data_IF_389433664432
#
_entry.id   IF_389433664432
#
_cell.length_a   1.000
_cell.length_b   1.000
_cell.length_c   1.000
_cell.angle_alpha   90.00
_cell.angle_beta   90.00
_cell.angle_gamma   90.00
#
_symmetry.space_group_name_H-M   'P 1'
#
loop_
_entity.id
_entity.type
_entity.pdbx_description
1 polymer ?
#
# COMPACT_ATOMS: atom_id res chain seq x y z
N UNK A 1 42.16 23.33 -48.64
CA UNK A 1 41.83 24.06 -50.59
C UNK A 1 42.38 22.59 -50.77
N UNK A 2 42.14 22.72 -52.36
CA UNK A 2 41.27 23.43 -53.36
C UNK A 2 40.08 22.37 -54.03
N UNK A 3 38.83 23.20 -53.73
CA UNK A 3 37.74 22.77 -54.89
C UNK A 3 37.60 20.90 -55.15
N UNK A 4 36.04 21.09 -55.55
CA UNK A 4 35.44 21.54 -56.78
C UNK A 4 35.75 20.57 -58.03
N UNK A 5 34.26 20.26 -58.99
CA UNK A 5 33.28 19.75 -59.08
C UNK A 5 33.58 19.19 -60.65
N UNK A 6 31.55 18.51 -60.69
CA UNK A 6 30.68 18.58 -60.52
C UNK A 6 29.47 17.97 -61.96
N UNK A 7 28.27 17.24 -60.47
CA UNK A 7 27.64 16.24 -62.12
C UNK A 7 26.29 16.24 -61.41
N UNK A 8 25.01 16.78 -61.84
CA UNK A 8 24.08 16.43 -62.41
C UNK A 8 23.29 15.32 -62.13
N UNK A 9 22.34 16.02 -61.25
CA UNK A 9 20.77 16.14 -62.00
C UNK A 9 20.02 15.26 -62.25
N UNK A 10 18.60 14.80 -61.72
CA UNK A 10 17.56 14.37 -61.80
C UNK A 10 16.34 15.43 -61.53
N UNK A 11 15.81 15.22 -62.32
CA UNK A 11 13.82 16.09 -61.20
C UNK A 11 13.06 15.81 -62.10
N UNK A 12 11.82 15.05 -60.49
CA UNK A 12 10.70 14.26 -60.98
C UNK A 12 9.83 14.86 -59.93
N UNK A 13 8.45 15.34 -59.69
CA UNK A 13 7.72 15.99 -58.93
C UNK A 13 7.13 15.42 -57.88
N UNK A 14 7.18 16.08 -56.52
CA UNK A 14 6.37 16.03 -55.57
C UNK A 14 4.86 15.54 -55.65
N UNK A 15 4.55 13.72 -54.76
CA UNK A 15 3.05 13.47 -54.77
C UNK A 15 2.64 12.92 -53.85
N UNK A 16 2.87 13.67 -52.74
CA UNK A 16 2.70 13.60 -50.95
C UNK A 16 1.57 13.17 -50.94
N UNK A 17 0.98 12.33 -51.32
CA UNK A 17 -0.24 11.64 -50.39
C UNK A 17 -0.46 11.25 -48.98
N UNK A 18 -1.97 11.80 -48.41
CA UNK A 18 -1.50 11.48 -47.07
C UNK A 18 -1.48 10.09 -47.03
N UNK A 19 -0.93 9.78 -45.56
CA UNK A 19 -0.49 7.87 -45.37
C UNK A 19 -0.53 8.30 -43.43
N UNK A 20 -0.61 8.76 -42.66
CA UNK A 20 -0.48 9.03 -41.30
C UNK A 20 -2.24 8.99 -40.45
N UNK A 21 -2.40 7.63 -40.35
CA UNK A 21 -3.27 7.05 -39.70
C UNK A 21 -2.66 5.99 -38.79
N UNK A 22 -2.22 6.12 -37.88
CA UNK A 22 -0.55 4.77 -37.22
C UNK A 22 -0.79 5.46 -35.73
N UNK A 23 -1.57 6.64 -34.98
CA UNK A 23 -0.99 6.67 -33.60
C UNK A 23 -1.98 6.79 -32.74
N UNK A 24 -1.06 6.94 -31.71
CA UNK A 24 -2.42 6.65 -30.07
C UNK A 24 -2.87 5.11 -29.57
N UNK A 25 -1.85 4.05 -29.97
CA UNK A 25 -1.87 2.59 -29.17
C UNK A 25 -0.42 2.92 -28.59
N UNK A 26 -0.15 3.79 -27.87
CA UNK A 26 0.74 3.80 -27.00
C UNK A 26 0.32 4.59 -25.29
N UNK A 27 1.38 3.98 -24.35
CA UNK A 27 1.90 4.23 -23.01
C UNK A 27 0.31 4.19 -22.35
N UNK A 28 -0.61 4.07 -21.98
CA UNK A 28 -1.09 3.95 -21.22
C UNK A 28 -1.06 3.20 -19.64
N UNK A 29 0.32 3.33 -19.44
CA UNK A 29 1.00 3.12 -18.12
C UNK A 29 0.36 4.30 -17.09
N UNK A 30 -1.25 4.30 -17.32
CA UNK A 30 -1.78 5.02 -15.51
C UNK A 30 -1.18 4.74 -14.57
N UNK A 31 0.16 5.51 -14.14
CA UNK A 31 0.49 5.54 -12.69
C UNK A 31 -0.58 5.43 -11.72
N UNK A 32 -0.43 4.65 -10.42
CA UNK A 32 -1.79 4.80 -10.13
C UNK A 32 -2.34 5.84 -8.79
N UNK A 33 -2.98 6.21 -8.23
CA UNK A 33 -2.83 7.43 -7.20
C UNK A 33 -2.50 6.52 -5.90
N UNK A 34 -2.22 5.07 -5.70
CA UNK A 34 -1.15 4.98 -5.02
C UNK A 34 0.00 4.88 -5.25
N UNK A 35 0.28 4.80 -6.35
CA UNK A 35 2.13 5.53 -6.67
C UNK A 35 2.13 6.45 -6.37
N UNK A 36 1.02 7.98 -6.83
CA UNK A 36 1.59 9.09 -6.10
C UNK A 36 1.26 9.45 -5.13
N UNK A 37 0.90 8.49 -4.18
CA UNK A 37 0.50 8.17 -2.78
C UNK A 37 1.60 8.05 -1.96
N UNK A 38 2.58 7.40 -2.69
CA UNK A 38 3.72 6.51 -2.09
C UNK A 38 3.10 5.02 -1.34
N UNK A 39 2.01 4.33 -1.82
CA UNK A 39 1.45 3.34 -1.20
C UNK A 39 1.62 1.94 -1.55
N UNK A 40 2.13 1.28 -0.91
CA UNK A 40 2.57 -0.41 -1.86
C UNK A 40 1.22 -1.10 -1.92
N UNK A 41 0.86 -2.03 -2.93
CA UNK A 41 -0.10 -2.91 -2.96
C UNK A 41 0.86 -4.09 -3.31
N UNK A 42 0.62 -4.68 -2.19
CA UNK A 42 1.63 -6.49 -2.65
C UNK A 42 0.27 -7.58 -1.97
N UNK A 43 0.58 -8.58 -3.30
CA UNK A 43 -0.70 -9.53 -2.59
C UNK A 43 0.05 -10.00 -1.58
N UNK A 44 1.40 -10.79 -1.47
CA UNK A 44 2.42 -11.38 -0.64
C UNK A 44 2.35 -10.77 0.83
N UNK A 45 2.63 -9.12 1.26
CA UNK A 45 2.96 -8.72 1.69
C UNK A 45 1.86 -8.64 2.57
N UNK A 46 0.79 -7.76 1.85
CA UNK A 46 -0.89 -8.17 3.12
C UNK A 46 -1.40 -8.98 3.25
N UNK A 47 -1.52 -9.83 2.40
CA UNK A 47 -1.90 -11.07 2.99
C UNK A 47 -1.41 -11.99 4.38
N UNK A 48 0.08 -11.44 4.59
CA UNK A 48 1.19 -11.86 5.83
C UNK A 48 0.38 -10.92 7.04
N UNK A 49 0.23 -9.44 6.69
CA UNK A 49 0.08 -8.65 7.40
C UNK A 49 -1.42 -8.98 8.00
N UNK A 50 -2.48 -9.50 7.52
CA UNK A 50 -3.27 -9.58 7.42
C UNK A 50 -3.54 -11.38 8.44
N UNK A 51 -2.41 -11.86 7.89
CA UNK A 51 -2.52 -13.16 9.29
C UNK A 51 -2.02 -12.43 10.42
N UNK A 52 -1.24 -11.44 10.71
CA UNK A 52 -0.37 -11.13 11.74
C UNK A 52 -1.38 -10.21 12.42
N UNK A 53 -2.53 -9.48 12.29
CA UNK A 53 -3.65 -8.51 12.23
C UNK A 53 -4.74 -9.27 12.73
N UNK A 54 -4.98 -10.52 12.23
CA UNK A 54 -6.36 -11.09 12.72
C UNK A 54 -6.35 -11.51 13.74
N UNK A 55 -5.53 -11.63 14.55
CA UNK A 55 -5.53 -12.69 15.99
C UNK A 55 -5.52 -11.61 16.77
N UNK A 56 -4.74 -10.31 16.54
CA UNK A 56 -4.28 -9.13 17.43
C UNK A 56 -6.13 -8.07 17.54
N UNK A 57 -6.85 -7.72 16.06
CA UNK A 57 -7.76 -7.08 16.13
C UNK A 57 -8.97 -7.91 16.63
N UNK A 58 -8.84 -9.21 16.70
CA UNK A 58 -9.98 -10.44 17.79
C UNK A 58 -9.70 -9.98 18.74
N UNK A 59 -8.54 -9.90 19.39
CA UNK A 59 -8.04 -9.84 21.28
C UNK A 59 -8.53 -8.23 21.86
N UNK A 60 -8.47 -7.33 20.98
CA UNK A 60 -8.35 -6.08 20.92
C UNK A 60 -10.06 -5.53 20.91
N UNK A 61 -10.73 -6.64 20.30
CA UNK A 61 -12.69 -6.39 19.94
C UNK A 61 -12.66 -5.62 18.69
N UNK A 62 -11.49 -5.53 17.95
CA UNK A 62 -11.60 -4.44 16.92
C UNK A 62 -11.78 -5.44 15.75
N UNK A 63 -11.87 -6.75 15.88
CA UNK A 63 -12.01 -8.21 14.90
C UNK A 63 -12.65 -7.58 13.33
N UNK A 64 -14.35 -7.00 13.95
CA UNK A 64 -15.52 -6.25 12.79
C UNK A 64 -15.22 -4.90 12.53
N UNK A 65 -14.39 -4.49 12.64
CA UNK A 65 -14.23 -3.09 12.58
C UNK A 65 -13.54 -1.91 11.40
N UNK A 66 -13.31 -3.33 10.24
CA UNK A 66 -12.87 -3.45 9.15
C UNK A 66 -11.81 -2.87 8.55
N UNK A 67 -10.96 -2.72 10.08
CA UNK A 67 -9.30 -1.98 9.71
C UNK A 67 -8.73 -2.56 8.76
N UNK A 68 -8.04 -1.67 8.00
CA UNK A 68 -6.53 -1.38 6.87
C UNK A 68 -5.52 -1.28 7.85
N UNK A 69 -4.51 -2.04 6.82
CA UNK A 69 -3.05 -1.55 7.39
C UNK A 69 -2.78 -1.26 5.75
N UNK A 70 -1.78 0.05 5.43
CA UNK A 70 -1.28 -0.21 4.58
C UNK A 70 -0.14 0.05 4.56
N UNK A 71 0.92 -0.44 3.49
CA UNK A 71 2.11 -0.08 3.53
C UNK A 71 2.72 0.96 2.82
N UNK A 72 3.34 1.91 3.42
CA UNK A 72 3.90 2.94 3.02
C UNK A 72 5.57 2.68 2.18
N UNK A 73 6.05 3.24 1.16
CA UNK A 73 7.23 3.00 0.15
C UNK A 73 8.25 3.84 0.89
N UNK A 74 8.45 3.42 2.20
CA UNK A 74 9.51 4.04 2.66
C UNK A 74 10.45 3.64 3.57
N UNK A 75 11.39 3.39 3.62
CA UNK A 75 12.78 2.52 4.18
C UNK A 75 12.77 2.91 5.31
N UNK A 76 12.40 4.02 6.39
CA UNK A 76 12.36 3.93 7.40
C UNK A 76 11.11 3.37 8.52
N UNK A 77 11.72 2.55 9.71
CA UNK A 77 10.86 2.14 10.79
C UNK A 77 10.10 3.29 11.27
N UNK A 78 8.64 2.78 10.65
CA UNK A 78 7.73 3.58 11.46
C UNK A 78 6.09 2.26 11.24
N UNK A 79 5.20 2.84 12.10
CA UNK A 79 3.79 2.92 11.97
C UNK A 79 2.85 4.47 12.93
N UNK A 80 1.59 4.17 12.88
CA UNK A 80 0.41 4.86 12.59
C UNK A 80 -0.76 4.87 12.41
N UNK A 81 -1.28 5.02 13.26
CA UNK A 81 -3.10 4.90 12.94
C UNK A 81 -3.42 6.38 12.69
N UNK A 82 -4.71 6.63 12.18
CA UNK A 82 -5.07 8.10 11.72
C UNK A 82 -6.34 8.56 12.09
N UNK A 83 -7.44 7.04 12.34
CA UNK A 83 -8.74 7.74 12.40
C UNK A 83 -9.45 6.47 12.59
N UNK A 84 -8.53 5.69 13.78
CA UNK A 84 -9.02 3.63 14.35
C UNK A 84 -9.59 3.03 13.23
N UNK A 85 -9.19 3.55 12.21
CA UNK A 85 -10.03 2.77 10.81
C UNK A 85 -8.67 2.29 9.70
N UNK A 86 -7.76 3.11 10.03
CA UNK A 86 -6.77 3.07 8.90
C UNK A 86 -5.13 3.06 9.44
N UNK A 87 -4.88 2.16 9.66
CA UNK A 87 -3.41 2.15 10.21
C UNK A 87 -2.29 1.76 8.85
N UNK A 88 -1.16 2.97 9.12
CA UNK A 88 0.15 2.90 8.51
C UNK A 88 1.26 2.08 8.26
N UNK A 89 1.96 1.35 7.88
CA UNK A 89 3.08 1.07 8.38
C UNK A 89 3.89 0.77 7.03
N UNK A 90 5.48 1.38 7.94
CA UNK A 90 6.29 2.06 6.21
C UNK A 90 7.18 0.27 6.41
N UNK A 91 7.18 0.55 4.72
CA UNK A 91 7.99 -0.64 4.17
C UNK A 91 9.47 -1.16 5.23
N UNK A 92 10.51 -0.63 5.38
CA UNK A 92 11.35 -0.55 6.37
C UNK A 92 11.10 -0.49 7.57
N UNK A 93 10.02 -1.09 8.59
CA UNK A 93 9.59 -1.88 9.41
C UNK A 93 9.06 -3.39 9.37
N UNK A 94 9.14 -3.31 8.14
CA UNK A 94 8.61 -5.22 7.26
C UNK A 94 10.28 -5.40 7.36
N UNK A 95 10.61 -4.88 6.37
CA UNK A 95 12.23 -4.74 5.57
C UNK A 95 13.14 -4.67 7.26
N UNK A 96 13.33 -4.01 8.08
CA UNK A 96 13.94 -4.47 9.49
C UNK A 96 13.86 -5.30 10.42
N UNK A 97 12.49 -5.85 10.83
CA UNK A 97 11.99 -6.60 11.13
C UNK A 97 12.66 -8.18 11.09
N UNK A 98 13.13 -8.94 12.02
CA UNK A 98 14.07 -10.14 12.27
C UNK A 98 12.86 -11.12 11.83
N UNK A 99 11.78 -11.59 12.70
CA UNK A 99 10.81 -12.15 12.80
C UNK A 99 9.15 -11.64 12.74
N UNK A 100 8.18 -12.74 12.97
CA UNK A 100 6.49 -12.26 12.89
C UNK A 100 6.44 -11.24 14.01
N UNK A 101 6.94 -11.90 15.03
CA UNK A 101 6.35 -11.15 16.33
C UNK A 101 6.72 -10.08 16.48
N UNK A 102 8.31 -9.72 16.18
CA UNK A 102 8.49 -7.80 16.04
C UNK A 102 7.20 -7.10 14.93
N UNK A 103 6.73 -7.51 14.18
CA UNK A 103 5.62 -6.82 13.43
C UNK A 103 4.22 -6.96 13.86
N UNK A 104 4.42 -8.07 14.34
CA UNK A 104 3.01 -8.44 15.52
C UNK A 104 2.77 -7.71 16.76
N UNK A 105 3.87 -7.47 17.65
CA UNK A 105 4.05 -5.89 18.71
C UNK A 105 3.97 -5.20 18.20
N UNK A 106 4.24 -4.62 17.05
CA UNK A 106 3.98 -3.35 16.62
C UNK A 106 2.52 -2.80 16.27
N UNK A 107 1.76 -4.08 15.61
CA UNK A 107 0.41 -4.25 15.58
C UNK A 107 -0.54 -3.99 16.30
N UNK A 108 0.08 -4.84 17.69
CA UNK A 108 -0.25 -4.59 19.24
C UNK A 108 0.13 -3.62 19.59
N UNK A 109 0.91 -2.50 19.81
CA UNK A 109 0.95 -1.31 20.22
C UNK A 109 0.10 -0.30 19.43
N UNK A 110 -0.50 -0.45 17.94
CA UNK A 110 -0.96 0.26 17.05
C UNK A 110 -2.79 0.09 17.21
N UNK A 111 -2.82 -1.29 18.10
CA UNK A 111 -4.45 -2.01 18.43
C UNK A 111 -4.75 -1.05 19.74
N UNK A 112 -3.48 -0.54 20.30
CA UNK A 112 -3.93 -0.15 21.79
C UNK A 112 -4.36 0.78 21.57
N UNK A 113 -3.68 1.99 20.83
CA UNK A 113 -3.84 3.26 20.44
C UNK A 113 -5.54 3.28 19.91
N UNK A 114 -5.54 2.24 18.93
CA UNK A 114 -7.20 2.21 18.72
C UNK A 114 -8.20 2.15 19.96
N UNK A 115 -7.67 0.90 20.56
CA UNK A 115 -8.75 0.62 21.75
C UNK A 115 -9.27 1.78 22.65
N UNK A 116 -8.15 2.77 23.43
CA UNK A 116 -7.79 3.02 24.42
C UNK A 116 -8.70 4.81 23.54
N UNK A 117 -9.22 4.42 22.31
CA UNK A 117 -9.97 5.87 21.52
C UNK A 117 -9.49 6.96 21.54
N UNK A 118 -7.99 7.04 21.90
CA UNK A 118 -6.86 8.22 22.27
C UNK A 118 -6.98 9.31 21.77
N UNK A 119 -7.15 9.43 20.14
CA UNK A 119 -7.45 10.59 19.13
C UNK A 119 -8.58 11.49 19.27
N UNK A 120 -9.77 10.82 19.76
CA UNK A 120 -10.94 11.00 20.18
C UNK A 120 -10.93 12.19 21.29
N UNK A 121 -10.07 11.58 22.53
CA UNK A 121 -9.97 12.11 23.74
C UNK A 121 -9.13 13.31 23.65
N UNK A 122 -7.86 13.45 23.20
CA UNK A 122 -7.19 14.51 22.51
C UNK A 122 -8.02 15.64 22.07
N UNK A 123 -8.86 15.52 20.80
CA UNK A 123 -9.65 16.20 20.25
C UNK A 123 -10.79 16.60 21.30
N UNK A 124 -11.19 15.85 22.09
CA UNK A 124 -11.68 16.63 23.13
C UNK A 124 -11.91 17.33 24.17
N UNK A 125 -10.53 17.20 24.79
CA UNK A 125 -9.75 17.98 25.82
C UNK A 125 -9.31 19.06 24.80
N UNK A 126 -8.53 18.88 23.72
CA UNK A 126 -8.20 20.39 22.96
C UNK A 126 -9.73 21.18 22.33
N UNK A 127 -10.89 20.57 22.01
CA UNK A 127 -12.21 21.51 21.89
C UNK A 127 -12.64 21.87 23.60
N UNK A 128 -12.43 22.01 24.76
CA UNK A 128 -12.56 22.44 26.13
C UNK A 128 -10.99 23.19 26.19
N UNK A 129 -9.78 23.04 25.80
CA UNK A 129 -8.52 24.30 25.40
C UNK A 129 -8.99 24.67 24.75
N UNK A 130 -9.64 25.54 24.49
CA UNK A 130 -9.77 27.10 23.50
C UNK A 130 -8.52 27.73 23.11
N UNK A 131 -7.55 27.16 22.60
CA UNK A 131 -6.10 28.11 22.40
C UNK A 131 -5.79 27.57 20.77
N UNK A 132 -6.42 28.63 19.83
CA UNK A 132 -5.47 28.51 18.53
C UNK A 132 -4.19 28.47 18.74
N UNK A 133 -3.46 29.22 19.36
CA UNK A 133 -1.80 28.91 19.67
C UNK A 133 -1.53 27.86 19.87
N UNK A 134 -2.17 26.62 20.42
CA UNK A 134 -1.51 25.33 20.44
C UNK A 134 -1.79 24.35 18.76
N UNK A 135 -2.82 24.72 18.45
CA UNK A 135 -2.75 24.33 16.80
C UNK A 135 -1.89 25.04 16.11
N UNK A 136 -1.50 26.25 16.25
CA UNK A 136 -0.47 27.17 15.92
C UNK A 136 0.85 26.15 15.46
N UNK A 137 1.16 25.55 17.63
CA UNK A 137 2.69 25.22 17.63
C UNK A 137 2.93 23.97 16.83
N UNK A 138 1.48 22.96 17.34
CA UNK A 138 1.51 21.77 16.52
C UNK A 138 1.57 21.84 15.01
N UNK A 139 1.01 22.68 14.34
CA UNK A 139 1.38 23.25 12.93
C UNK A 139 2.71 23.54 12.60
N UNK A 140 3.21 24.52 13.79
CA UNK A 140 4.41 24.51 13.58
C UNK A 140 5.78 23.87 13.58
N UNK A 141 5.64 22.59 14.20
CA UNK A 141 6.31 21.32 14.53
C UNK A 141 6.16 20.69 13.28
N UNK A 142 4.49 20.48 12.73
CA UNK A 142 5.04 19.95 11.20
C UNK A 142 5.57 21.09 10.46
N UNK A 143 5.48 21.85 9.81
CA UNK A 143 6.49 22.61 9.18
C UNK A 143 7.93 22.86 9.30
N UNK A 144 8.22 22.68 10.59
CA UNK A 144 9.67 22.46 10.73
C UNK A 144 10.13 21.16 10.05
N UNK A 145 8.89 20.13 10.34
CA UNK A 145 9.67 18.62 9.78
C UNK A 145 9.88 19.10 7.48
N UNK A 146 9.17 20.11 6.93
CA UNK A 146 8.56 20.09 5.69
C UNK A 146 9.55 21.73 4.68
N UNK A 147 10.45 22.62 5.82
CA UNK A 147 11.27 23.24 4.94
C UNK A 147 10.48 24.92 5.17
N UNK A 148 8.83 24.56 4.44
CA UNK A 148 8.03 25.41 4.43
C UNK A 148 8.05 27.02 4.85
N UNK A 149 9.02 27.52 5.20
CA UNK A 149 8.98 29.34 6.36
C UNK A 149 9.43 30.14 5.09
N UNK A 150 9.04 30.01 3.70
CA UNK A 150 9.32 31.01 2.36
C UNK A 150 7.99 31.66 2.24
N UNK A 151 7.84 32.61 2.82
CA UNK A 151 6.55 33.35 2.48
C UNK A 151 5.59 34.47 3.12
N UNK A 152 5.92 34.38 4.77
CA UNK A 152 5.40 35.33 5.79
C UNK A 152 6.08 36.62 6.04
N UNK A 153 5.63 37.61 5.44
CA UNK A 153 6.69 38.57 5.63
C UNK A 153 5.78 39.21 6.93
N UNK A 154 6.89 39.28 8.13
CA UNK A 154 6.27 40.53 9.53
C UNK A 154 6.73 39.53 10.67
N UNK A 155 6.82 38.21 11.06
CA UNK A 155 7.24 37.48 11.99
C UNK A 155 8.86 37.06 12.06
N UNK A 156 9.43 38.52 12.85
CA UNK A 156 10.67 38.24 12.86
C UNK A 156 11.15 37.69 14.21
N UNK A 157 12.55 36.89 14.66
CA UNK A 157 13.08 36.55 15.22
C UNK A 157 12.50 36.71 17.17
N UNK A 158 12.20 38.05 17.46
CA UNK A 158 11.78 38.26 18.60
C UNK A 158 10.17 37.95 18.89
N UNK A 159 9.24 37.69 17.69
CA UNK A 159 7.78 37.29 18.07
C UNK A 159 7.90 35.81 18.47
N UNK A 160 8.64 35.19 18.09
CA UNK A 160 8.99 33.64 18.39
C UNK A 160 9.25 33.54 20.17
N UNK A 161 10.50 34.13 20.58
CA UNK A 161 10.30 34.45 21.42
C UNK A 161 9.50 34.48 22.74
N UNK A 162 8.67 36.02 22.37
CA UNK A 162 7.25 35.48 23.04
C UNK A 162 5.99 34.47 23.12
N UNK A 163 6.14 34.21 22.03
CA UNK A 163 5.22 32.88 21.72
C UNK A 163 5.93 31.51 22.81
N UNK A 164 7.29 31.05 22.79
CA UNK A 164 7.72 30.63 23.31
C UNK A 164 7.62 30.27 24.87
N UNK A 165 8.03 32.03 25.34
CA UNK A 165 8.61 32.17 26.93
C UNK A 165 7.24 31.77 27.69
N UNK A 166 6.03 31.05 27.25
CA UNK A 166 4.86 31.42 28.70
C UNK A 166 4.15 29.95 28.98
N UNK A 167 4.78 28.91 28.22
CA UNK A 167 3.69 27.90 28.81
C UNK A 167 4.68 26.04 29.06
N UNK A 168 5.58 26.75 29.43
CA UNK A 168 6.74 25.35 30.01
C UNK A 168 5.82 23.91 31.08
N UNK A 169 4.90 24.78 31.77
CA UNK A 169 4.00 23.67 32.32
C UNK A 169 2.81 23.00 31.29
N UNK A 170 2.14 24.06 29.90
CA UNK A 170 1.92 23.06 28.99
C UNK A 170 2.32 22.36 28.29
N UNK A 171 3.34 22.68 28.04
CA UNK A 171 4.84 21.52 26.97
C UNK A 171 4.94 20.58 27.91
N UNK A 172 4.90 20.76 29.24
CA UNK A 172 5.21 19.34 30.22
C UNK A 172 4.00 18.27 30.38
N UNK A 173 2.84 19.13 30.49
CA UNK A 173 1.55 18.28 30.54
C UNK A 173 0.94 17.72 29.52
N UNK A 174 1.46 17.86 28.01
CA UNK A 174 1.49 17.26 27.06
C UNK A 174 2.31 16.16 26.55
N UNK A 175 3.58 16.21 27.05
CA UNK A 175 4.45 15.40 27.16
C UNK A 175 3.78 13.99 28.00
N UNK A 176 4.23 14.43 29.06
CA UNK A 176 3.04 13.46 30.29
C UNK A 176 1.87 12.83 29.83
N UNK A 177 0.80 13.59 28.98
CA UNK A 177 -0.41 12.88 28.56
C UNK A 177 0.41 11.66 27.63
N UNK A 178 1.22 12.10 26.25
CA UNK A 178 1.78 11.15 25.61
C UNK A 178 2.78 9.96 26.00
N UNK A 179 2.95 10.36 27.17
CA UNK A 179 3.85 9.37 27.77
C UNK A 179 2.79 8.38 28.67
N UNK A 180 1.80 8.46 29.01
CA UNK A 180 0.67 8.22 29.97
C UNK A 180 -0.06 7.27 28.63
N UNK A 181 -0.28 7.62 27.64
CA UNK A 181 -0.90 6.87 26.37
C UNK A 181 -0.19 5.87 25.74
N UNK A 182 1.12 6.43 25.61
CA UNK A 182 1.93 5.21 24.90
C UNK A 182 2.35 4.45 26.22
N UNK A 183 2.30 4.46 27.32
CA UNK A 183 2.26 3.34 28.29
C UNK A 183 0.93 3.04 28.95
N UNK A 184 -0.22 3.19 27.69
CA UNK A 184 -1.53 2.56 28.11
C UNK A 184 -1.38 2.13 26.79
N UNK A 185 -0.96 2.16 25.81
CA UNK A 185 -0.83 1.43 24.42
C UNK A 185 0.27 0.18 24.73
N UNK A 186 1.21 -0.25 25.40
CA UNK A 186 2.33 -1.01 25.69
C UNK A 186 1.50 -1.69 26.47
N UNK A 187 0.40 -1.20 27.91
CA UNK A 187 -0.40 -2.43 28.71
C UNK A 187 -1.05 -3.15 27.70
N UNK A 188 -1.84 -2.62 26.79
CA UNK A 188 -3.14 -3.19 25.94
C UNK A 188 -2.41 -3.90 24.84
N UNK A 189 -1.12 -3.45 24.10
CA UNK A 189 -0.37 -4.51 23.44
C UNK A 189 0.15 -5.79 24.19
N UNK A 190 0.75 -5.87 25.53
CA UNK A 190 0.96 -6.66 26.18
C UNK A 190 -0.74 -7.97 26.99
N UNK A 191 -1.67 -6.78 26.94
CA UNK A 191 -2.44 -7.88 27.12
C UNK A 191 -3.45 -8.34 26.02
N UNK A 192 -2.89 -7.90 24.62
CA UNK A 192 -3.22 -8.54 23.64
C UNK A 192 -2.69 -10.23 23.23
N UNK A 193 -1.19 -9.90 22.76
CA UNK A 193 -0.39 -10.73 22.78
C UNK A 193 -0.08 -12.01 23.82
N UNK A 194 -0.89 -11.90 25.33
CA UNK A 194 -0.89 -12.12 26.11
C UNK A 194 -2.67 -13.16 25.84
N UNK A 195 -2.98 -12.72 25.47
CA UNK A 195 -4.62 -13.37 24.82
C UNK A 195 -4.05 -14.03 23.56
N UNK A 196 -3.15 -13.86 22.48
CA UNK A 196 -3.26 -14.38 21.26
C UNK A 196 -2.27 -15.70 21.42
N UNK A 197 -1.53 -15.51 22.90
CA UNK A 197 -0.03 -16.23 22.99
C UNK A 197 1.16 -16.23 22.62
N UNK A 198 0.88 -15.14 22.05
CA UNK A 198 2.26 -14.49 20.87
C UNK A 198 3.31 -13.92 22.30
N UNK A 199 4.51 -13.61 21.84
CA UNK A 199 5.84 -12.95 22.56
C UNK A 199 5.84 -11.83 22.73
N UNK A 200 5.65 -10.94 23.63
CA UNK A 200 6.13 -9.79 24.00
C UNK A 200 7.51 -9.72 24.11
N UNK A 201 8.50 -10.42 23.75
CA UNK A 201 10.26 -10.16 23.26
C UNK A 201 10.21 -9.58 22.01
N UNK A 202 9.32 -9.80 21.03
CA UNK A 202 9.44 -9.32 19.47
C UNK A 202 9.30 -7.73 19.75
N UNK A 203 7.98 -7.21 20.66
CA UNK A 203 7.93 -5.91 21.01
C UNK A 203 9.17 -5.19 21.23
N UNK A 204 9.84 -5.34 22.43
CA UNK A 204 10.82 -5.52 23.28
C UNK A 204 11.87 -4.99 22.38
N UNK A 205 12.39 -6.38 21.70
CA UNK A 205 13.47 -6.20 20.19
C UNK A 205 13.65 -5.26 19.66
N UNK A 206 11.96 -5.15 18.95
CA UNK A 206 11.78 -3.62 18.09
C UNK A 206 12.29 -2.31 18.60
N UNK A 207 12.00 -2.38 20.36
CA UNK A 207 11.59 -0.88 20.72
C UNK A 207 13.56 -0.99 21.37
N UNK A 208 13.89 -1.60 21.73
CA UNK A 208 15.29 -1.78 22.02
C UNK A 208 16.33 -1.32 20.73
N UNK A 209 16.33 -1.90 19.61
CA UNK A 209 16.76 -1.81 18.16
C UNK A 209 16.43 -0.11 17.85
N UNK A 210 15.40 0.55 18.07
CA UNK A 210 15.12 1.70 17.77
C UNK A 210 15.60 2.50 18.54
N UNK A 211 15.56 2.19 19.97
CA UNK A 211 16.30 2.97 20.93
C UNK A 211 17.89 3.26 20.90
N UNK A 212 18.35 2.36 20.00
CA UNK A 212 20.03 2.07 19.56
C UNK A 212 20.19 3.00 18.75
N UNK A 213 19.66 3.21 17.85
CA UNK A 213 19.80 4.00 16.70
C UNK A 213 19.25 5.54 17.06
N UNK A 214 19.52 5.93 18.06
CA UNK A 214 19.28 7.31 18.72
C UNK A 214 20.80 7.64 18.58
N UNK A 215 21.65 6.52 18.82
CA UNK A 215 22.92 7.05 19.26
C UNK A 215 23.81 7.21 18.47
N UNK A 216 24.51 8.24 17.68
CA UNK A 216 25.34 8.29 16.38
C UNK A 216 25.21 8.86 15.10
N UNK A 217 24.14 9.33 14.83
CA UNK A 217 23.57 10.04 13.51
C UNK A 217 22.64 10.90 13.81
N UNK A 218 22.75 11.57 12.29
CA UNK A 218 22.40 13.10 12.34
C UNK A 218 20.69 12.45 12.02
N UNK A 219 19.70 12.49 13.02
CA UNK A 219 18.58 12.01 12.31
C UNK A 219 18.04 11.55 13.63
N UNK A 220 16.82 11.87 13.83
CA UNK A 220 15.71 11.16 15.30
C UNK A 220 15.09 10.41 14.77
N UNK A 221 15.23 8.83 14.87
CA UNK A 221 14.28 7.48 14.27
C UNK A 221 12.54 8.43 13.91
N UNK A 222 12.07 8.64 12.85
CA UNK A 222 10.57 8.96 13.31
C UNK A 222 9.63 8.25 13.91
N UNK A 223 9.66 7.27 14.13
CA UNK A 223 8.95 6.22 14.89
C UNK A 223 9.19 7.11 16.54
N UNK A 224 10.30 7.27 17.37
CA UNK A 224 10.47 7.99 18.20
C UNK A 224 10.35 9.78 18.71
N UNK A 225 9.98 10.45 17.09
CA UNK A 225 9.72 11.48 17.30
C UNK A 225 7.50 11.36 17.33
N UNK A 226 6.89 10.21 17.04
CA UNK A 226 5.68 10.01 17.25
C UNK A 226 5.85 8.90 18.70
N UNK A 227 6.79 8.46 18.98
CA UNK A 227 5.84 7.30 19.90
C UNK A 227 7.58 7.07 21.20
N UNK A 228 7.26 8.26 21.77
CA UNK A 228 8.69 8.99 23.12
C UNK A 228 8.89 7.47 23.80
N UNK A 229 10.21 7.48 23.46
CA UNK A 229 10.57 6.21 24.54
C UNK A 229 11.58 6.47 25.59
N UNK A 230 11.28 7.16 26.95
CA UNK A 230 11.94 7.73 28.09
C UNK A 230 12.26 6.26 28.85
N UNK A 231 13.55 5.80 29.44
CA UNK A 231 13.87 4.73 29.51
C UNK A 231 13.36 4.39 30.94
N UNK A 232 12.34 4.50 31.32
CA UNK A 232 11.31 4.58 32.68
C UNK A 232 10.69 3.28 31.65
N UNK A 233 9.62 3.89 30.72
CA UNK A 233 8.87 3.43 30.11
C UNK A 233 9.44 1.69 29.85
N UNK A 234 10.68 1.83 28.79
CA UNK A 234 11.57 0.33 28.83
C UNK A 234 11.47 -0.63 29.75
N UNK A 235 11.53 0.14 30.54
CA UNK A 235 12.16 -1.09 31.93
C UNK A 235 10.28 -1.37 32.58
N UNK A 236 9.01 -0.79 32.13
CA UNK A 236 7.89 -0.88 32.98
C UNK A 236 7.19 -2.13 32.07
N UNK A 237 7.39 -1.86 30.30
CA UNK A 237 7.49 -2.73 29.53
C UNK A 237 8.02 -3.86 29.67
N UNK A 238 9.23 -4.16 29.62
CA UNK A 238 10.11 -5.32 29.94
C UNK A 238 9.85 -5.99 31.62
N UNK A 239 9.04 -5.41 32.31
CA UNK A 239 8.73 -6.44 33.30
C UNK A 239 7.40 -6.55 33.31
N UNK A 240 6.55 -5.66 32.78
CA UNK A 240 4.70 -6.35 32.05
C UNK A 240 5.12 -7.59 31.20
N UNK A 241 6.08 -7.62 30.16
CA UNK A 241 6.56 -8.81 28.93
C UNK A 241 7.13 -10.19 29.84
N UNK A 242 7.88 -10.03 30.74
CA UNK A 242 8.80 -11.17 31.52
C UNK A 242 7.63 -11.83 32.34
N UNK A 243 6.71 -10.98 33.11
CA UNK A 243 5.73 -11.78 33.25
C UNK A 243 4.58 -12.35 32.82
N UNK A 244 5.08 -12.26 31.39
CA UNK A 244 3.85 -13.34 30.61
C UNK A 244 4.67 -15.28 30.59
N UNK A 245 3.46 -16.25 30.57
CA UNK A 245 3.93 -17.53 30.63
C UNK A 245 4.49 -17.58 28.73
N UNK A 246 4.08 -16.51 27.95
CA UNK A 246 4.36 -16.66 26.31
C UNK A 246 5.42 -16.09 26.23
N UNK A 247 6.30 -15.58 26.84
CA UNK A 247 7.47 -14.87 26.63
C UNK A 247 8.33 -14.94 25.94
N UNK A 248 8.86 -16.73 26.18
CA UNK A 248 9.85 -17.45 25.37
C UNK A 248 9.04 -17.87 24.17
N UNK A 249 7.81 -17.96 24.18
CA UNK A 249 7.08 -18.26 22.69
C UNK A 249 7.78 -18.05 21.32
N UNK A 250 8.40 -18.54 20.64
CA UNK A 250 8.87 -18.78 19.12
C UNK A 250 7.99 -18.64 18.15
N UNK A 251 8.31 -17.72 17.46
CA UNK A 251 7.57 -17.81 15.57
C UNK A 251 7.25 -19.10 15.05
N UNK A 252 6.09 -20.00 14.49
CA UNK A 252 5.98 -21.00 13.75
C UNK A 252 6.91 -21.07 12.70
N UNK A 253 8.26 -21.84 12.56
CA UNK A 253 9.24 -22.23 11.06
C UNK A 253 8.42 -21.50 10.45
N UNK A 254 7.04 -22.42 9.68
CA UNK A 254 6.18 -21.72 8.79
C UNK A 254 6.19 -20.19 8.56
N UNK A 255 5.69 -19.69 9.61
CA UNK A 255 5.63 -17.91 9.73
C UNK A 255 6.88 -17.28 9.48
N UNK A 256 7.91 -17.27 10.31
CA UNK A 256 9.36 -17.43 10.01
C UNK A 256 9.57 -17.27 8.17
N UNK A 257 9.03 -18.53 7.74
CA UNK A 257 9.80 -18.63 6.44
C UNK A 257 9.07 -17.84 5.43
N UNK A 258 7.62 -17.29 5.76
CA UNK A 258 7.14 -16.39 4.72
C UNK A 258 6.94 -14.85 5.30
N UNK A 259 8.16 -14.96 6.59
CA UNK A 259 8.27 -13.50 6.85
C UNK A 259 9.74 -12.98 6.48
N UNK A 260 10.65 -13.92 6.05
CA UNK A 260 11.55 -14.02 5.57
C UNK A 260 11.81 -14.05 3.36
N UNK A 261 10.62 -14.88 3.13
CA UNK A 261 10.58 -14.29 1.66
C UNK A 261 9.74 -13.07 1.82
N UNK A 262 8.90 -12.72 1.94
CA UNK A 262 8.28 -10.93 2.31
C UNK A 262 9.17 -10.43 2.11
N UNK A 263 10.33 -10.23 3.34
CA UNK A 263 11.24 -9.62 3.44
C UNK A 263 12.30 -9.79 1.83
N UNK A 264 12.26 -10.84 1.71
CA UNK A 264 13.20 -11.00 0.32
C UNK A 264 12.73 -10.07 -1.07
N UNK A 265 10.90 -10.25 -1.16
CA UNK A 265 10.44 -9.68 -2.13
C UNK A 265 10.17 -8.24 -1.53
N UNK A 266 10.29 -7.62 -0.98
CA UNK A 266 10.46 -6.01 -0.44
C UNK A 266 11.75 -6.00 -0.91
N UNK A 267 12.44 -6.27 -0.10
CA UNK A 267 14.71 -5.84 -0.87
C UNK A 267 14.30 -6.12 -2.28
N UNK A 268 14.75 -7.12 -2.97
CA UNK A 268 14.19 -7.41 -4.06
C UNK A 268 13.42 -5.55 -5.02
N UNK A 269 12.56 -5.57 -4.85
CA UNK A 269 11.52 -4.16 -5.27
C UNK A 269 12.63 -3.24 -4.49
N UNK A 270 12.74 -2.67 -3.55
CA UNK A 270 12.63 -1.73 -2.93
C UNK A 270 14.20 -1.00 -2.76
N UNK A 271 14.97 -2.02 -2.40
CA UNK A 271 16.73 -1.56 -2.66
C UNK A 271 17.28 -1.75 -4.02
N UNK A 272 18.17 -0.79 -4.29
CA UNK A 272 18.92 -0.92 -5.50
C UNK A 272 19.27 -2.02 -5.74
N UNK A 273 19.44 -2.53 -7.14
CA UNK A 273 19.87 -4.06 -7.54
C UNK A 273 20.69 -4.32 -7.19
N UNK A 274 22.25 -3.69 -7.09
CA UNK A 274 23.55 -3.86 -6.22
C UNK A 274 23.64 -3.75 -4.88
N UNK A 275 22.72 -3.13 -4.68
CA UNK A 275 22.06 -3.08 -2.48
C UNK A 275 21.75 -4.80 -2.68
N UNK A 276 20.82 -4.98 -3.15
CA UNK A 276 20.16 -6.87 -3.29
C UNK A 276 21.35 -7.60 -3.68
N UNK A 277 22.08 -7.04 -4.54
CA UNK A 277 22.93 -8.50 -4.50
C UNK A 277 24.63 -8.47 -3.61
N UNK A 278 24.96 -7.22 -3.00
CA UNK A 278 25.69 -7.49 -1.59
C UNK A 278 24.95 -7.59 -0.60
N UNK A 279 23.61 -7.60 -0.13
CA UNK A 279 22.98 -8.20 0.75
C UNK A 279 22.58 -9.77 0.79
N UNK A 280 22.43 -10.04 -0.30
CA UNK A 280 22.07 -11.32 -0.93
C UNK A 280 23.38 -11.76 -1.70
N UNK A 281 24.44 -12.10 -1.26
CA UNK A 281 25.39 -12.73 -2.71
C UNK A 281 24.78 -14.44 -2.98
N UNK A 282 25.66 -14.37 -4.02
CA UNK A 282 25.41 -15.57 -4.36
C UNK A 282 25.47 -17.19 -3.64
N UNK A 283 26.66 -16.81 -2.84
CA UNK A 283 26.93 -18.15 -1.95
C UNK A 283 25.60 -18.47 -0.86
N UNK A 284 24.43 -17.18 -0.65
CA UNK A 284 23.37 -17.61 0.33
C UNK A 284 22.18 -17.89 -0.58
N UNK A 285 22.16 -19.39 -0.95
CA UNK A 285 20.91 -20.29 -1.73
C UNK A 285 19.80 -20.04 -0.86
N UNK A 286 19.49 -19.46 0.22
CA UNK A 286 18.11 -19.40 0.63
C UNK A 286 17.19 -18.99 -0.30
N UNK A 287 15.81 -19.01 -0.44
CA UNK A 287 14.93 -19.08 -1.12
C UNK A 287 14.49 -17.50 -1.18
N UNK A 288 14.80 -16.58 0.28
CA UNK A 288 14.54 -15.13 0.23
C UNK A 288 15.29 -14.68 -0.74
N UNK A 289 16.77 -15.00 -0.36
CA UNK A 289 18.07 -14.09 -1.35
C UNK A 289 17.57 -14.35 -2.72
N UNK A 290 17.51 -15.96 -3.17
CA UNK A 290 16.97 -16.21 -4.57
C UNK A 290 15.88 -15.54 -5.21
N UNK A 291 15.04 -15.38 -4.39
CA UNK A 291 13.81 -14.37 -4.51
C UNK A 291 14.30 -13.25 -4.61
N UNK A 292 14.74 -12.35 -3.60
CA UNK A 292 15.42 -10.99 -3.76
C UNK A 292 16.54 -10.80 -4.88
N UNK A 293 17.14 -11.56 -5.37
CA UNK A 293 18.10 -12.06 -6.39
C UNK A 293 16.96 -11.50 -7.86
N UNK A 294 16.41 -12.78 -8.31
CA UNK A 294 15.24 -12.78 -9.74
C UNK A 294 14.47 -11.53 -9.23
N UNK A 295 14.29 -10.72 -8.42
CA UNK A 295 13.46 -9.50 -8.90
C UNK A 295 14.58 -8.25 -9.31
N UNK A 296 15.70 -8.47 -8.43
CA UNK A 296 16.62 -7.30 -8.87
C UNK A 296 17.25 -7.90 -10.31
N UNK A 297 17.69 -8.85 -10.47
CA UNK A 297 17.83 -9.01 -12.15
C UNK A 297 16.86 -8.86 -12.54
N UNK A 298 15.23 -9.33 -12.53
CA UNK A 298 14.47 -8.30 -13.34
C UNK A 298 14.64 -6.90 -13.78
N UNK A 299 14.94 -6.38 -12.63
CA UNK A 299 15.41 -4.76 -12.54
C UNK A 299 16.18 -3.89 -13.54
N UNK A 300 17.74 -4.90 -13.37
CA UNK A 300 18.82 -4.76 -13.89
C UNK A 300 18.95 -4.92 -15.05
N UNK A 301 18.45 -6.31 -15.48
CA UNK A 301 18.68 -7.22 -16.88
C UNK A 301 17.21 -8.07 -17.68
N UNK A 302 16.28 -7.46 -17.34
CA UNK A 302 14.96 -7.76 -18.33
C UNK A 302 14.50 -9.19 -17.63
N UNK A 303 13.21 -9.71 -18.44
CA UNK A 303 12.60 -10.78 -18.31
C UNK A 303 13.47 -11.97 -18.19
N UNK A 304 14.10 -12.23 -19.62
CA UNK A 304 14.99 -13.48 -20.28
C UNK A 304 16.07 -13.81 -19.25
N UNK A 305 16.59 -12.72 -18.63
CA UNK A 305 17.43 -13.46 -17.70
C UNK A 305 16.92 -13.24 -16.03
N UNK A 306 15.82 -13.10 -15.48
CA UNK A 306 15.26 -13.49 -14.17
C UNK A 306 14.74 -14.42 -14.55
N UNK A 307 13.92 -15.20 -15.80
CA UNK A 307 13.15 -16.11 -15.73
C UNK A 307 13.56 -17.76 -15.39
N UNK A 308 14.78 -18.02 -15.61
CA UNK A 308 14.99 -19.08 -14.88
C UNK A 308 15.71 -19.31 -13.54
N UNK A 309 15.37 -17.76 -12.70
CA UNK A 309 15.78 -17.81 -11.06
C UNK A 309 14.10 -17.85 -10.70
N UNK A 310 13.19 -17.49 -11.28
CA UNK A 310 12.04 -17.53 -11.22
C UNK A 310 11.57 -18.91 -10.86
N UNK A 311 12.00 -20.20 -12.34
CA UNK A 311 11.62 -21.46 -12.21
C UNK A 311 12.48 -22.03 -11.64
N UNK A 312 13.39 -21.75 -10.76
CA UNK A 312 13.97 -22.64 -10.28
C UNK A 312 13.76 -22.01 -8.64
N UNK A 313 12.87 -21.08 -8.37
CA UNK A 313 11.79 -21.00 -7.04
C UNK A 313 10.62 -21.46 -7.21
N UNK A 314 10.14 -21.34 -8.11
CA UNK A 314 8.99 -22.40 -8.61
C UNK A 314 8.85 -23.96 -8.05
N UNK A 315 9.84 -24.85 -8.85
CA UNK A 315 10.60 -25.91 -8.63
C UNK A 315 11.00 -26.53 -7.61
N UNK A 316 11.23 -25.25 -6.44
CA UNK A 316 11.67 -25.57 -5.22
C UNK A 316 10.44 -25.46 -4.21
N UNK A 317 9.77 -24.73 -4.42
CA UNK A 317 8.51 -24.07 -3.69
C UNK A 317 6.74 -23.67 -4.75
N UNK A 318 6.79 -25.39 -5.22
CA UNK A 318 5.44 -24.96 -6.09
C UNK A 318 4.29 -24.62 -5.37
N UNK A 319 3.96 -24.71 -4.48
CA UNK A 319 3.34 -23.97 -3.39
C UNK A 319 2.51 -22.88 -3.30
N UNK A 320 3.56 -22.05 -3.42
CA UNK A 320 3.76 -20.46 -3.41
C UNK A 320 3.20 -20.06 -4.35
N UNK A 321 1.88 -18.97 -4.26
CA UNK A 321 1.01 -18.80 -5.27
C UNK A 321 2.30 -17.26 -5.75
N UNK A 322 3.42 -16.90 -4.69
CA UNK A 322 3.16 -15.41 -4.86
C UNK A 322 4.64 -15.53 -5.86
N UNK A 323 5.75 -16.43 -6.02
CA UNK A 323 6.30 -16.81 -7.61
C UNK A 323 5.77 -16.93 -8.76
N UNK A 324 5.10 -17.42 -9.04
CA UNK A 324 3.81 -17.99 -10.61
C UNK A 324 3.27 -15.96 -10.47
N UNK A 325 2.59 -15.39 -9.26
CA UNK A 325 2.56 -14.09 -9.69
C UNK A 325 3.55 -12.89 -10.53
N UNK A 326 4.80 -13.12 -9.56
CA UNK A 326 5.76 -12.34 -10.22
C UNK A 326 6.56 -13.22 -11.73
N UNK A 327 6.83 -14.44 -11.37
CA UNK A 327 6.47 -14.85 -12.96
C UNK A 327 5.59 -14.27 -14.18
N UNK A 328 4.30 -14.11 -14.05
CA UNK A 328 3.04 -13.16 -14.68
C UNK A 328 3.28 -12.11 -14.89
N UNK A 329 3.80 -10.84 -14.00
CA UNK A 329 4.15 -9.85 -13.81
C UNK A 329 5.73 -9.38 -14.49
N UNK A 330 6.21 -10.22 -14.59
CA UNK A 330 7.27 -9.91 -15.58
C UNK A 330 6.94 -10.08 -16.67
N UNK A 331 6.19 -11.54 -16.90
CA UNK A 331 5.70 -11.58 -18.72
C UNK A 331 4.96 -10.31 -19.28
N UNK A 332 3.73 -9.66 -17.95
CA UNK A 332 2.90 -8.73 -18.65
C UNK A 332 3.88 -7.52 -18.49
N UNK A 333 4.75 -6.99 -17.91
CA UNK A 333 5.42 -5.88 -17.57
C UNK A 333 6.12 -5.82 -19.13
N UNK A 334 7.01 -7.07 -19.30
CA UNK A 334 7.66 -7.07 -21.06
C UNK A 334 7.00 -7.30 -21.69
N UNK A 335 6.03 -6.92 -21.83
CA UNK A 335 4.90 -7.51 -23.49
C UNK A 335 4.34 -8.69 -23.63
N UNK A 336 4.92 -9.23 -22.99
CA UNK A 336 4.19 -10.98 -23.10
C UNK A 336 3.33 -11.44 -22.41
N UNK A 337 2.59 -10.67 -22.40
CA UNK A 337 0.83 -10.62 -21.63
C UNK A 337 -0.02 -12.25 -22.03
N UNK A 338 0.47 -12.41 -23.49
CA UNK A 338 -0.26 -14.04 -23.38
C UNK A 338 1.01 -14.90 -22.80
N UNK A 339 1.94 -14.97 -22.30
CA UNK A 339 2.37 -16.12 -21.58
C UNK A 339 2.29 -15.80 -20.36
N UNK A 340 1.91 -14.43 -19.79
CA UNK A 340 1.46 -13.69 -18.23
C UNK A 340 0.20 -14.49 -17.74
N UNK A 341 -0.62 -14.95 -18.98
CA UNK A 341 -2.26 -15.50 -18.21
C UNK A 341 -1.93 -16.85 -17.46
N UNK A 342 -1.28 -18.23 -17.85
CA UNK A 342 -0.81 -19.11 -17.37
C UNK A 342 -0.65 -19.17 -15.22
N UNK A 343 0.84 -18.87 -15.62
CA UNK A 343 1.26 -18.59 -14.15
C UNK A 343 0.32 -17.47 -13.18
N UNK A 344 -0.24 -16.40 -13.81
CA UNK A 344 -1.49 -15.77 -12.82
C UNK A 344 -2.66 -16.32 -12.79
N UNK A 345 -3.21 -17.45 -13.67
CA UNK A 345 -4.13 -18.32 -13.14
C UNK A 345 -3.93 -19.66 -12.28
N UNK A 346 -2.31 -20.38 -12.32
CA UNK A 346 -2.45 -20.95 -11.08
C UNK A 346 -1.75 -20.11 -9.61
N UNK A 347 -1.26 -19.15 -9.85
CA UNK A 347 -1.46 -17.93 -8.72
C UNK A 347 -2.73 -17.57 -7.77
N UNK A 348 -3.60 -17.52 -8.72
CA UNK A 348 -5.04 -17.46 -8.06
C UNK A 348 -5.73 -18.50 -7.97
N UNK A 349 -5.75 -19.80 -8.68
CA UNK A 349 -5.33 -20.96 -8.16
C UNK A 349 -5.05 -21.72 -6.66
N UNK A 350 -3.77 -21.62 -6.28
CA UNK A 350 -2.67 -21.36 -5.01
C UNK A 350 -3.68 -20.16 -4.40
N UNK A 351 -4.30 -19.40 -4.27
CA UNK A 351 -4.34 -18.41 -3.55
C UNK A 351 -5.82 -17.47 -3.76
N UNK A 352 -6.80 -18.39 -3.87
CA UNK A 352 -8.45 -17.85 -4.35
C UNK A 352 -9.01 -17.27 -3.69
N UNK A 353 -8.37 -16.33 -2.78
CA UNK A 353 -9.18 -15.56 -1.84
C UNK A 353 -8.77 -14.10 -2.05
N UNK A 354 -7.49 -14.22 -2.92
CA UNK A 354 -6.29 -12.70 -2.80
C UNK A 354 -6.92 -12.05 -3.93
N UNK A 355 -7.52 -11.05 -3.43
CA UNK A 355 -8.13 -10.01 -4.48
C UNK A 355 -7.03 -9.52 -5.32
N UNK A 356 -6.18 -8.93 -5.19
CA UNK A 356 -4.91 -8.82 -5.73
C UNK A 356 -4.38 -9.42 -7.13
N UNK A 357 -3.88 -10.84 -6.98
CA UNK A 357 -4.37 -11.72 -7.91
C UNK A 357 -5.00 -11.66 -8.59
N UNK A 358 -6.32 -11.69 -8.72
CA UNK A 358 -7.56 -11.91 -9.24
C UNK A 358 -7.57 -9.99 -9.88
N UNK A 359 -7.21 -9.32 -9.67
CA UNK A 359 -7.09 -8.29 -10.38
C UNK A 359 -5.89 -8.25 -11.61
N UNK A 360 -4.79 -8.58 -10.81
CA UNK A 360 -3.85 -8.62 -12.04
C UNK A 360 -4.18 -9.72 -13.14
N UNK A 361 -4.54 -11.03 -12.62
CA UNK A 361 -5.26 -11.72 -13.79
C UNK A 361 -6.36 -11.43 -14.76
N UNK A 362 -7.37 -10.43 -14.23
CA UNK A 362 -8.23 -10.04 -14.94
C UNK A 362 -7.38 -8.66 -15.71
N UNK A 363 -6.36 -8.29 -15.61
CA UNK A 363 -5.67 -7.19 -15.97
C UNK A 363 -4.83 -7.71 -17.14
N UNK A 364 -4.05 -9.10 -17.40
CA UNK A 364 -3.41 -10.02 -17.98
C UNK A 364 -4.18 -10.18 -18.89
N UNK A 365 -5.80 -11.04 -18.69
CA UNK A 365 -6.66 -11.61 -19.54
C UNK A 365 -7.22 -10.55 -20.87
N UNK A 366 -7.78 -9.54 -19.75
CA UNK A 366 -7.93 -8.56 -20.71
C UNK A 366 -6.54 -7.51 -22.01
N UNK A 367 -5.40 -7.75 -20.90
CA UNK A 367 -4.25 -7.46 -22.17
C UNK A 367 -3.85 -8.12 -23.37
N UNK A 368 -4.40 -9.72 -23.39
CA UNK A 368 -4.59 -10.39 -24.39
C UNK A 368 -4.93 -9.84 -25.97
N UNK A 369 -6.40 -9.09 -25.40
CA UNK A 369 -7.44 -8.76 -26.16
C UNK A 369 -7.96 -9.60 -27.27
N UNK A 370 -7.96 -11.21 -26.18
CA UNK A 370 -8.85 -12.44 -27.08
C UNK A 370 -10.30 -12.66 -26.27
N UNK A 371 -11.32 -11.86 -26.91
CA UNK A 371 -12.65 -11.66 -26.67
C UNK A 371 -13.49 -13.04 -25.51
N UNK A 372 -12.56 -14.23 -25.79
CA UNK A 372 -12.81 -15.15 -25.21
C UNK A 372 -12.80 -15.13 -23.69
N UNK A 373 -11.49 -14.55 -23.48
CA UNK A 373 -11.54 -14.44 -22.03
C UNK A 373 -11.81 -12.99 -21.21
N UNK A 374 -12.58 -12.33 -21.96
CA UNK A 374 -13.47 -11.49 -21.00
C UNK A 374 -14.32 -11.55 -20.22
N UNK A 375 -14.95 -12.71 -20.21
CA UNK A 375 -15.92 -13.30 -19.34
C UNK A 375 -15.10 -13.96 -17.76
N UNK A 376 -13.97 -14.48 -18.29
CA UNK A 376 -13.28 -14.91 -17.13
C UNK A 376 -12.40 -13.66 -16.46
N UNK A 377 -12.43 -12.83 -17.02
CA UNK A 377 -12.48 -11.25 -16.67
C UNK A 377 -12.77 -10.63 -15.75
N UNK A 378 -14.28 -10.79 -16.36
CA UNK A 378 -15.03 -10.15 -15.11
C UNK A 378 -15.56 -10.97 -14.02
N UNK A 379 -15.42 -12.19 -13.96
CA UNK A 379 -15.87 -13.23 -12.81
C UNK A 379 -14.57 -12.61 -11.85
N UNK A 380 -13.29 -12.79 -12.20
CA UNK A 380 -12.05 -12.74 -11.42
C UNK A 380 -12.22 -11.15 -10.60
N UNK A 381 -12.66 -10.13 -11.69
CA UNK A 381 -12.77 -8.91 -11.33
C UNK A 381 -13.74 -8.87 -10.14
N UNK A 382 -14.70 -9.01 -10.31
CA UNK A 382 -15.89 -9.23 -9.21
C UNK A 382 -15.95 -9.81 -8.12
N UNK A 383 -15.12 -11.20 -8.20
CA UNK A 383 -14.74 -11.80 -6.77
C UNK A 383 -13.57 -11.32 -6.25
N UNK A 384 -12.93 -9.95 -6.69
CA UNK A 384 -11.79 -9.53 -6.14
C UNK A 384 -12.49 -8.26 -5.59
N UNK A 385 -13.02 -7.36 -6.20
CA UNK A 385 -13.70 -6.15 -5.54
C UNK A 385 -15.33 -6.45 -4.61
N UNK A 386 -15.34 -7.28 -4.38
CA UNK A 386 -16.28 -8.07 -3.09
C UNK A 386 -15.38 -7.86 -2.38
N UNK A 387 -13.54 -7.94 -1.78
CA UNK A 387 -13.31 -7.65 -0.68
C UNK A 387 -12.54 -6.93 -0.87
N UNK A 388 -12.00 -6.66 -2.17
CA UNK A 388 -11.20 -5.32 -1.93
C UNK A 388 -11.96 -3.77 -2.67
N UNK A 389 -13.29 -3.56 -2.07
CA UNK A 389 -14.27 -2.40 -2.72
C UNK A 389 -13.69 -1.30 -2.72
N UNK A 390 -12.43 -0.82 -2.35
CA UNK A 390 -11.92 0.63 -2.92
C UNK A 390 -10.99 0.49 -4.07
N UNK A 391 -10.86 -0.87 -4.46
CA UNK A 391 -10.22 -0.35 -5.60
C UNK A 391 -10.26 -0.18 -6.46
N UNK A 392 -9.56 1.24 -6.90
CA UNK A 392 -9.86 2.18 -8.20
C UNK A 392 -9.27 1.52 -9.69
N UNK A 393 -8.31 0.65 -9.41
CA UNK A 393 -7.86 -0.14 -10.38
C UNK A 393 -8.31 -1.35 -10.68
N UNK A 394 -8.87 -2.00 -9.96
CA UNK A 394 -9.85 -2.98 -10.10
C UNK A 394 -10.99 -2.21 -10.46
N UNK A 395 -11.61 -1.75 -10.15
CA UNK A 395 -12.94 -1.09 -11.11
C UNK A 395 -12.42 -0.67 -12.57
N UNK A 396 -11.40 0.15 -12.88
CA UNK A 396 -10.74 0.17 -14.35
C UNK A 396 -10.83 -0.78 -14.89
N UNK A 397 -10.43 -1.64 -14.38
CA UNK A 397 -10.31 -3.15 -15.30
C UNK A 397 -11.49 -3.58 -15.62
N UNK A 398 -12.39 -3.77 -14.57
CA UNK A 398 -13.81 -4.36 -14.72
C UNK A 398 -14.90 -3.69 -15.61
N UNK A 399 -14.37 -1.85 -15.68
CA UNK A 399 -15.21 -1.15 -16.93
C UNK A 399 -14.67 -1.18 -18.04
N UNK A 400 -13.28 -1.45 -18.16
CA UNK A 400 -12.98 -1.65 -19.32
C UNK A 400 -13.47 -3.17 -19.95
N UNK A 401 -13.57 -4.12 -19.12
CA UNK A 401 -14.16 -5.72 -19.53
C UNK A 401 -15.35 -5.61 -19.83
N UNK A 402 -16.46 -5.09 -19.12
CA UNK A 402 -17.38 -4.71 -19.67
C UNK A 402 -17.96 -3.97 -20.89
N UNK A 403 -17.19 -2.95 -21.23
CA UNK A 403 -17.03 -2.78 -22.25
C UNK A 403 -16.96 -2.81 -23.54
N UNK A 404 -15.99 -3.82 -23.33
CA UNK A 404 -15.60 -4.87 -24.42
C UNK A 404 -16.79 -6.45 -24.80
N UNK A 405 -17.14 -6.32 -23.43
CA UNK A 405 -18.29 -6.91 -23.59
C UNK A 405 -19.87 -6.57 -24.08
N UNK A 406 -19.94 -5.18 -23.75
CA UNK A 406 -21.09 -4.52 -24.70
C UNK A 406 -20.86 -4.70 -26.05
N UNK A 407 -19.29 -4.19 -26.68
CA UNK A 407 -19.00 -4.69 -28.17
C UNK A 407 -19.43 -5.55 -28.76
N UNK A 408 -18.57 -7.34 -28.03
CA UNK A 408 -19.30 -7.72 -28.55
C UNK A 408 -20.66 -8.26 -28.76
N UNK A 409 -21.34 -8.21 -27.25
CA UNK A 409 -23.36 -8.27 -27.28
C UNK A 409 -24.12 -7.46 -27.71
N UNK A 410 -23.00 -6.50 -28.97
CA UNK A 410 -24.02 -5.62 -29.95
C UNK A 410 -25.40 -6.62 -30.88
N UNK A 411 -24.70 -7.18 -31.16
CA UNK A 411 -25.62 -8.08 -32.08
C UNK A 411 -26.66 -8.95 -31.38
N UNK A 412 -26.66 -8.82 -30.14
CA UNK A 412 -27.64 -9.99 -28.91
C UNK A 412 -28.39 -8.99 -28.39
N UNK A 413 -28.69 -7.39 -29.37
CA UNK A 413 -28.96 -6.45 -28.33
C UNK A 413 -29.14 -6.10 -26.91
N UNK A 414 -27.73 -7.00 -26.25
CA UNK A 414 -27.35 -6.57 -24.58
C UNK A 414 -26.47 -5.71 -24.50
N UNK A 415 -26.17 -4.68 -25.54
CA UNK A 415 -24.96 -4.04 -25.29
C UNK A 415 -25.47 -2.64 -24.33
N UNK A 416 -26.70 -2.06 -24.51
CA UNK A 416 -27.15 -1.21 -23.25
C UNK A 416 -26.72 -1.76 -21.92
N UNK A 417 -27.04 -2.69 -21.75
CA UNK A 417 -27.25 -3.30 -19.97
C UNK A 417 -25.53 -3.60 -19.66
N UNK A 418 -24.40 -3.92 -21.02
CA UNK A 418 -23.28 -4.07 -20.82
C UNK A 418 -22.67 -2.46 -20.54
N UNK A 419 -22.35 -1.83 -21.45
CA UNK A 419 -22.23 -0.59 -21.18
C UNK A 419 -22.91 0.10 -20.09
N UNK A 420 -23.56 0.23 -19.18
CA UNK A 420 -24.49 1.02 -17.99
C UNK A 420 -23.52 -0.03 -16.94
N UNK A 421 -23.27 -1.27 -17.25
CA UNK A 421 -21.96 -1.74 -15.71
C UNK A 421 -20.76 -1.26 -16.44
N UNK A 422 -20.30 -1.23 -17.60
CA UNK A 422 -18.98 -0.27 -17.80
C UNK A 422 -18.67 1.14 -16.79
N UNK A 423 -19.90 1.94 -17.03
CA UNK A 423 -20.15 3.08 -16.87
C UNK A 423 -20.37 3.25 -15.37
N UNK A 424 -21.36 1.86 -14.64
CA UNK A 424 -21.08 2.34 -12.94
C UNK A 424 -19.70 1.85 -12.64
N UNK A 425 -18.77 0.99 -13.06
CA UNK A 425 -17.44 0.30 -12.79
C UNK A 425 -16.19 1.56 -13.20
N UNK A 426 -16.74 2.63 -14.48
CA UNK A 426 -15.56 3.63 -14.65
C UNK A 426 -16.20 4.97 -13.38
N UNK A 427 -17.38 4.84 -12.84
CA UNK A 427 -18.17 5.88 -11.50
C UNK A 427 -17.30 5.54 -10.57
N UNK A 428 -17.23 3.90 -10.02
CA UNK A 428 -16.78 3.47 -8.74
C UNK A 428 -15.18 3.55 -9.00
N UNK A 429 -14.38 3.48 -10.07
CA UNK A 429 -12.88 3.86 -10.30
C UNK A 429 -12.81 5.19 -9.69
N UNK A 430 -13.56 6.37 -10.49
CA UNK A 430 -13.11 7.69 -10.16
C UNK A 430 -13.90 8.72 -8.82
N UNK A 431 -14.53 7.23 -8.02
CA UNK A 431 -15.15 8.25 -6.76
C UNK A 431 -13.83 7.41 -5.88
N UNK A 432 -13.08 5.91 -6.33
CA UNK A 432 -11.91 6.04 -4.95
C UNK A 432 -10.94 6.61 -5.71
N UNK A 433 -10.87 7.48 -6.50
CA UNK A 433 -9.49 8.02 -6.79
C UNK A 433 -9.92 9.66 -6.75
N UNK A 434 -11.02 10.09 -5.85
CA UNK A 434 -11.43 11.39 -5.21
C UNK A 434 -11.93 12.49 -6.55
N UNK A 435 -11.87 12.05 -7.82
CA UNK A 435 -12.19 12.69 -9.37
C UNK A 435 -14.00 12.56 -9.27
N UNK A 436 -14.78 13.13 -8.00
CA UNK A 436 -16.32 12.83 -7.84
C UNK A 436 -16.92 13.79 -8.84
N UNK A 437 -16.59 14.19 -9.70
CA UNK A 437 -17.15 15.45 -10.70
C UNK A 437 -17.20 14.25 -12.01
N UNK A 438 -16.37 13.34 -12.25
CA UNK A 438 -16.21 12.22 -13.30
C UNK A 438 -17.02 11.38 -12.75
N UNK A 439 -16.91 10.55 -11.46
CA UNK A 439 -17.67 10.17 -10.55
C UNK A 439 -18.90 10.15 -10.87
N UNK A 440 -19.83 11.27 -10.47
CA UNK A 440 -20.92 11.65 -11.12
C UNK A 440 -21.22 11.90 -12.45
N UNK A 441 -20.19 11.80 -13.13
CA UNK A 441 -20.94 12.10 -14.67
C UNK A 441 -21.01 10.65 -15.17
N UNK A 442 -20.23 9.64 -14.87
CA UNK A 442 -20.44 8.28 -15.36
C UNK A 442 -21.72 7.83 -14.52
N UNK A 443 -21.73 7.90 -13.39
CA UNK A 443 -22.74 7.53 -12.42
C UNK A 443 -24.47 7.77 -13.29
N UNK A 444 -24.60 9.21 -13.73
CA UNK A 444 -25.72 9.84 -14.16
C UNK A 444 -26.01 9.07 -14.89
N UNK A 445 -24.77 8.23 -16.34
CA UNK A 445 -25.17 7.26 -17.38
C UNK A 445 -25.74 5.82 -16.78
N UNK A 446 -24.83 5.36 -16.23
CA UNK A 446 -25.34 4.56 -15.56
C UNK A 446 -26.21 4.30 -15.11
N UNK A 447 -26.75 4.77 -14.36
CA UNK A 447 -28.20 4.73 -13.70
C UNK A 447 -29.37 4.92 -14.84
N UNK A 448 -29.32 5.66 -15.80
CA UNK A 448 -30.25 5.51 -16.75
C UNK A 448 -30.51 4.20 -17.53
N UNK A 449 -29.10 3.54 -17.28
CA UNK A 449 -28.85 2.16 -17.70
C UNK A 449 -29.26 0.96 -16.99
N UNK A 450 -30.03 1.07 -15.62
CA UNK A 450 -30.57 0.21 -15.15
C UNK A 450 -31.74 0.13 -14.56
N UNK A 451 -32.55 -0.74 -14.18
CA UNK A 451 -34.23 -0.58 -13.75
C UNK A 451 -33.94 -0.21 -12.43
N UNK A 452 -34.86 1.08 -11.99
CA UNK A 452 -34.95 1.36 -10.83
C UNK A 452 -34.98 0.62 -9.25
N UNK A 453 -34.27 0.78 -8.53
CA UNK A 453 -34.19 0.34 -7.03
C UNK A 453 -33.45 -1.38 -7.23
N UNK A 454 -32.79 -1.45 -8.26
CA UNK A 454 -31.91 -2.59 -8.68
C UNK A 454 -30.54 -2.35 -7.80
N UNK A 455 -29.73 -3.62 -7.53
CA UNK A 455 -28.73 -3.18 -6.70
C UNK A 455 -27.47 -2.31 -7.41
N UNK A 456 -27.65 -2.44 -8.97
CA UNK A 456 -26.66 -1.55 -9.70
C UNK A 456 -27.36 -0.23 -9.71
N UNK A 457 -28.34 0.39 -9.72
CA UNK A 457 -29.20 1.62 -9.64
C UNK A 457 -28.79 2.28 -8.42
N UNK A 458 -28.90 1.31 -7.25
CA UNK A 458 -28.42 2.15 -6.19
C UNK A 458 -26.83 2.44 -5.84
N UNK A 459 -25.91 1.60 -6.49
CA UNK A 459 -24.91 2.57 -5.93
C UNK A 459 -24.36 3.10 -7.14
N UNK A 460 -25.14 3.24 -8.24
CA UNK A 460 -25.00 4.52 -8.89
C UNK A 460 -25.79 5.76 -8.46
N UNK A 461 -26.75 5.87 -7.77
CA UNK A 461 -27.05 6.75 -6.77
C UNK A 461 -26.86 7.24 -5.70
N UNK A 462 -25.74 6.52 -5.49
CA UNK A 462 -25.07 6.52 -3.51
C UNK A 462 -23.67 7.53 -4.17
N UNK A 463 -23.33 7.43 -5.36
CA UNK A 463 -22.12 7.92 -6.33
C UNK A 463 -23.13 9.59 -6.39
N UNK A 464 -24.13 9.52 -6.60
CA UNK A 464 -24.83 10.66 -7.25
C UNK A 464 -25.09 12.04 -5.96
N UNK A 465 -25.73 11.07 -4.99
CA UNK A 465 -26.31 11.54 -3.61
C UNK A 465 -25.09 12.03 -2.63
N UNK A 466 -23.83 11.53 -3.17
CA UNK A 466 -22.92 11.88 -2.02
C UNK A 466 -22.57 13.27 -1.93
N UNK A 467 -22.15 14.14 -0.97
CA UNK A 467 -21.34 15.01 -0.87
C UNK A 467 -20.56 15.06 0.27
N UNK A 468 -19.26 15.58 -0.04
CA UNK A 468 -18.39 15.97 0.96
C UNK A 468 -18.66 17.02 1.92
N UNK A 469 -18.23 15.98 3.29
CA UNK A 469 -18.55 16.41 4.40
C UNK A 469 -18.02 18.21 4.79
N UNK A 470 -18.83 18.94 5.25
CA UNK A 470 -18.77 20.20 5.09
C UNK A 470 -17.93 19.99 6.53
N UNK A 471 -16.36 20.81 6.37
CA UNK A 471 -15.62 20.78 7.52
C UNK A 471 -15.65 21.95 8.20
N UNK A 472 -16.80 22.14 9.44
CA UNK A 472 -16.73 23.11 10.20
C UNK A 472 -15.66 23.39 11.16
#
# INVERSE_FOLDING_TARGET
MPLLAQARTNSAPRRLRAGFVGGLAAALITSTSADAAGLIRDAETESLIRLYAKPIFNAAGLGSQGIRIHIVNDHNFNAFVVDGHNMFMHAGTLMNAKTPNQVIGVIAHESGHITGGHLARLRTQMSRAKSAALMLQLLGLAAMVGGAFAGAPGIGQAGMGAAFGGTDAAMRSLLAYRQDEESSADQAAITFLNATKQSARGMIETFEFMASKLVGVQGINPYLQTHPMPQQRLVQLRELATSSPYYDNVDAPELQARHDLMKGKLFGFLDEPQTVFNRYPQTDQSLPALYARAIATYRRSGVKVAMPQLDALIAAKPDWPYFYEIKGQFLFESGSVAAAVPPLRESVRLSPNEPLLRIMLGQALLGTNDKKLVDEAIANLRTALAREDTSAMGYRQLAAAYARKAEAARAAGAKKQYMAQAELASAEAYFYEGQLKLAKQQAKRAKAGFIDGTPNWIRADDILAFQVPQTN
#
